data_IF_574970746458
#
_entry.id   IF_574970746458
#
_cell.length_a   1.000
_cell.length_b   1.000
_cell.length_c   1.000
_cell.angle_alpha   90.00
_cell.angle_beta   90.00
_cell.angle_gamma   90.00
#
_symmetry.space_group_name_H-M   'P 1'
#
loop_
_entity.id
_entity.type
_entity.pdbx_description
1 polymer ?
#
# COMPACT_ATOMS: atom_id res chain seq x y z
N UNK A 1 47.19 7.01 66.63
CA UNK A 1 47.18 7.44 65.71
C UNK A 1 46.08 6.70 64.85
N UNK A 2 45.06 6.75 64.19
CA UNK A 2 43.96 5.89 63.45
C UNK A 2 44.49 6.04 62.12
N UNK A 3 44.44 5.05 61.26
CA UNK A 3 45.08 5.25 59.56
C UNK A 3 44.37 3.96 59.11
N UNK A 4 42.83 3.63 58.92
CA UNK A 4 42.19 3.40 58.08
C UNK A 4 42.30 2.27 56.88
N UNK A 5 41.72 1.43 57.15
CA UNK A 5 41.01 0.29 56.50
C UNK A 5 39.92 1.29 55.39
N UNK A 6 40.75 0.70 54.25
CA UNK A 6 39.74 1.28 52.63
C UNK A 6 38.98 -0.10 51.91
N UNK A 7 37.86 -0.01 52.45
CA UNK A 7 36.85 -1.43 51.90
C UNK A 7 36.94 -0.96 50.51
N UNK A 8 37.60 -2.33 49.52
CA UNK A 8 37.27 -3.09 48.11
C UNK A 8 36.07 -3.16 48.32
N UNK A 9 35.03 -2.07 47.81
CA UNK A 9 34.00 -2.33 47.53
C UNK A 9 33.56 -0.95 46.30
N UNK A 10 34.32 -2.01 45.10
CA UNK A 10 33.53 -1.07 43.39
C UNK A 10 34.28 -2.18 42.35
N UNK A 11 33.44 -3.50 42.56
CA UNK A 11 34.40 -4.34 41.22
C UNK A 11 33.42 -5.31 41.50
N UNK A 12 31.98 -5.38 41.85
CA UNK A 12 30.84 -6.11 41.24
C UNK A 12 29.23 -5.38 40.68
N UNK A 13 29.46 -4.25 40.69
CA UNK A 13 27.93 -3.41 40.50
C UNK A 13 27.99 -2.96 38.97
N UNK A 14 28.87 -3.16 37.83
CA UNK A 14 28.55 -3.01 36.64
C UNK A 14 27.56 -3.95 35.94
N UNK A 15 27.92 -5.13 36.42
CA UNK A 15 27.51 -6.30 35.50
C UNK A 15 25.79 -6.54 35.87
N UNK A 16 24.74 -5.86 35.72
CA UNK A 16 23.57 -6.21 36.29
C UNK A 16 22.70 -5.30 35.84
N UNK A 17 22.87 -4.48 34.88
CA UNK A 17 21.84 -3.37 33.96
C UNK A 17 22.06 -4.00 32.38
N UNK A 18 22.57 -4.86 31.63
CA UNK A 18 22.29 -5.49 30.86
C UNK A 18 20.81 -5.83 31.25
N UNK A 19 19.76 -5.93 30.60
CA UNK A 19 18.87 -6.71 30.80
C UNK A 19 19.03 -7.96 30.34
N UNK A 20 18.39 -9.37 31.26
CA UNK A 20 18.16 -10.39 30.96
C UNK A 20 17.00 -10.55 29.89
N UNK A 21 17.13 -10.51 28.30
CA UNK A 21 16.94 -10.99 27.41
C UNK A 21 16.55 -13.03 28.15
N UNK A 22 15.15 -13.19 28.32
CA UNK A 22 15.05 -14.58 28.54
C UNK A 22 15.15 -15.79 27.63
N UNK A 23 15.51 -16.49 27.70
CA UNK A 23 16.05 -17.96 26.56
C UNK A 23 14.31 -17.59 25.42
N UNK A 24 13.07 -18.00 25.75
CA UNK A 24 11.95 -17.45 25.70
C UNK A 24 11.89 -15.59 24.41
N UNK A 25 12.13 -14.62 24.96
CA UNK A 25 12.20 -13.55 24.37
C UNK A 25 13.57 -13.67 22.90
N UNK A 26 14.39 -14.14 23.44
CA UNK A 26 15.49 -14.84 22.22
C UNK A 26 15.08 -15.61 20.95
N UNK A 27 14.27 -16.73 21.47
CA UNK A 27 13.61 -17.70 20.42
C UNK A 27 12.65 -17.02 20.01
N UNK A 28 11.62 -16.42 20.49
CA UNK A 28 10.49 -15.80 19.73
C UNK A 28 11.15 -14.58 18.24
N UNK A 29 12.27 -13.58 19.07
CA UNK A 29 12.97 -12.76 17.80
C UNK A 29 13.54 -13.79 16.96
N UNK A 30 14.15 -14.86 17.18
CA UNK A 30 14.78 -15.99 15.71
C UNK A 30 13.13 -16.02 15.55
N UNK A 31 12.38 -16.78 15.70
CA UNK A 31 10.86 -16.80 14.96
C UNK A 31 10.10 -16.02 14.04
N UNK A 32 10.37 -14.51 14.72
CA UNK A 32 9.86 -13.72 13.77
C UNK A 32 11.05 -13.61 12.95
N UNK A 33 12.18 -13.17 12.86
CA UNK A 33 13.22 -13.28 11.56
C UNK A 33 12.71 -14.18 10.74
N UNK A 34 12.56 -15.84 11.48
CA UNK A 34 12.65 -16.86 10.69
C UNK A 34 11.41 -16.95 9.60
N UNK A 35 10.19 -16.36 10.27
CA UNK A 35 8.95 -15.93 9.79
C UNK A 35 8.95 -15.29 8.42
N UNK A 36 9.57 -13.78 9.20
CA UNK A 36 9.85 -13.13 7.82
C UNK A 36 11.12 -13.27 6.43
N UNK A 37 12.58 -14.19 6.97
CA UNK A 37 13.06 -15.07 6.24
C UNK A 37 12.29 -15.85 5.22
N UNK A 38 11.57 -16.66 5.71
CA UNK A 38 10.45 -17.46 4.80
C UNK A 38 9.62 -16.72 3.68
N UNK A 39 8.95 -16.02 4.31
CA UNK A 39 8.30 -14.92 3.23
C UNK A 39 9.14 -14.18 2.17
N UNK A 40 10.21 -13.68 2.63
CA UNK A 40 10.99 -13.19 2.11
C UNK A 40 11.24 -13.80 0.93
N UNK A 41 11.84 -15.43 1.34
CA UNK A 41 12.25 -16.15 0.42
C UNK A 41 11.03 -16.87 -0.94
N UNK A 42 10.10 -16.57 -0.36
CA UNK A 42 9.10 -16.98 -1.00
C UNK A 42 8.60 -15.91 -2.25
N UNK A 43 8.72 -14.89 -1.58
CA UNK A 43 8.62 -13.59 -2.71
C UNK A 43 9.61 -12.94 -3.75
N UNK A 44 10.71 -13.64 -3.34
CA UNK A 44 12.00 -13.42 -4.31
C UNK A 44 12.26 -14.80 -5.40
N UNK A 45 11.92 -16.04 -4.22
CA UNK A 45 12.82 -17.15 -4.90
C UNK A 45 11.38 -17.82 -5.66
N UNK A 46 9.90 -17.53 -5.67
CA UNK A 46 9.13 -18.19 -6.40
C UNK A 46 9.21 -17.98 -8.28
N UNK A 47 9.28 -19.16 -8.67
CA UNK A 47 9.32 -18.63 -10.42
C UNK A 47 7.53 -18.30 -11.01
N UNK A 48 7.45 -17.84 -11.44
CA UNK A 48 5.87 -17.49 -11.63
C UNK A 48 5.10 -18.78 -12.20
N UNK A 49 5.60 -19.64 -12.76
CA UNK A 49 4.83 -21.06 -13.15
C UNK A 49 4.31 -22.13 -11.66
N UNK A 50 5.01 -21.48 -10.66
CA UNK A 50 5.06 -22.20 -9.10
C UNK A 50 4.14 -21.21 -8.53
N UNK A 51 3.51 -20.07 -9.15
CA UNK A 51 2.46 -19.42 -8.25
C UNK A 51 1.65 -19.75 -7.74
N UNK A 52 0.38 -20.92 -8.02
CA UNK A 52 -0.78 -21.69 -7.40
C UNK A 52 -0.23 -22.10 -6.61
N UNK A 53 0.68 -23.01 -6.22
CA UNK A 53 1.63 -23.87 -4.90
C UNK A 53 1.93 -22.41 -4.17
N UNK A 54 2.84 -21.68 -4.71
CA UNK A 54 3.24 -20.12 -3.26
C UNK A 54 2.10 -19.69 -2.60
N UNK A 55 0.98 -19.47 -3.81
CA UNK A 55 -0.18 -19.23 -2.54
C UNK A 55 -0.98 -19.21 -1.52
N UNK A 56 -1.17 -20.93 -1.84
CA UNK A 56 -1.09 -21.81 -0.04
C UNK A 56 -0.18 -21.97 0.83
N UNK A 57 1.63 -21.59 0.37
CA UNK A 57 2.04 -21.35 1.42
C UNK A 57 2.23 -20.21 1.99
N UNK A 58 1.60 -19.05 1.22
CA UNK A 58 1.72 -17.43 1.72
C UNK A 58 0.81 -17.21 2.80
N UNK A 59 -0.49 -18.03 2.36
CA UNK A 59 -1.96 -18.21 2.99
C UNK A 59 -1.42 -18.77 4.77
N UNK A 60 -0.68 -20.24 4.61
CA UNK A 60 -0.29 -20.50 5.89
C UNK A 60 0.93 -19.78 6.46
N UNK A 61 1.79 -19.33 5.94
CA UNK A 61 2.76 -17.99 6.48
C UNK A 61 1.61 -17.16 7.56
N UNK A 62 0.96 -16.18 6.52
CA UNK A 62 -0.02 -15.43 7.36
C UNK A 62 -0.83 -15.67 8.37
N UNK A 63 -1.62 -16.68 8.26
CA UNK A 63 -2.42 -17.12 9.43
C UNK A 63 -1.11 -17.86 10.28
N UNK A 64 -0.16 -18.19 10.57
CA UNK A 64 0.68 -18.78 11.18
C UNK A 64 1.37 -17.45 11.95
N UNK A 65 1.77 -16.36 11.31
CA UNK A 65 1.62 -15.05 11.96
C UNK A 65 0.83 -14.26 12.65
N UNK A 66 -0.51 -14.42 12.13
CA UNK A 66 -1.65 -13.33 12.40
C UNK A 66 -1.87 -14.34 13.97
N UNK A 67 -1.71 -15.63 13.67
CA UNK A 67 -2.02 -16.02 15.69
C UNK A 67 -1.42 -16.30 16.61
N UNK A 68 0.59 -15.56 15.85
CA UNK A 68 1.57 -15.21 16.78
C UNK A 68 1.45 -14.24 17.00
N UNK A 69 0.59 -12.73 16.06
CA UNK A 69 0.29 -11.64 16.88
C UNK A 69 -0.58 -11.50 17.81
N UNK A 70 -1.65 -12.42 17.46
CA UNK A 70 -2.93 -12.49 18.47
C UNK A 70 -2.46 -12.52 19.64
N UNK A 71 -1.73 -13.27 19.59
CA UNK A 71 -1.26 -14.06 21.36
C UNK A 71 -0.05 -13.01 21.98
N UNK A 72 0.90 -12.03 21.30
CA UNK A 72 1.13 -10.94 21.86
C UNK A 72 0.98 -9.62 22.06
N UNK A 73 0.20 -9.38 21.55
CA UNK A 73 -0.76 -7.88 21.62
C UNK A 73 -1.40 -7.64 22.87
N UNK A 74 -1.97 -8.52 23.49
CA UNK A 74 -2.40 -7.89 25.36
C UNK A 74 -0.76 -8.00 26.14
N UNK A 75 0.22 -8.86 25.69
CA UNK A 75 1.35 -8.94 26.56
C UNK A 75 1.94 -7.67 26.73
N UNK A 76 2.33 -6.94 27.62
CA UNK A 76 3.01 -5.93 27.99
C UNK A 76 4.90 -5.84 27.39
N UNK A 77 5.38 -5.12 26.55
CA UNK A 77 6.53 -5.51 26.05
C UNK A 77 6.80 -6.00 25.00
N UNK A 78 5.37 -6.81 24.50
CA UNK A 78 5.81 -7.66 23.43
C UNK A 78 4.94 -7.20 21.80
N UNK A 79 4.32 -5.62 22.43
CA UNK A 79 3.39 -5.49 20.99
C UNK A 79 4.08 -4.90 20.25
N UNK A 80 5.57 -4.68 20.03
CA UNK A 80 6.01 -4.20 18.49
C UNK A 80 6.23 -5.74 17.91
N UNK A 81 6.66 -7.03 18.46
CA UNK A 81 7.09 -8.19 17.97
C UNK A 81 5.38 -8.45 17.63
N UNK A 82 4.34 -8.30 17.97
CA UNK A 82 3.00 -8.48 17.10
C UNK A 82 2.46 -7.67 16.36
N UNK A 83 3.12 -6.50 16.23
CA UNK A 83 2.71 -5.10 14.86
C UNK A 83 3.97 -5.59 13.36
N UNK A 84 4.69 -6.40 13.96
CA UNK A 84 5.52 -6.78 13.39
C UNK A 84 5.58 -8.13 12.68
N UNK A 85 4.77 -8.72 13.15
CA UNK A 85 3.68 -10.52 13.18
C UNK A 85 2.52 -9.99 12.20
N UNK A 86 1.85 -9.16 12.29
CA UNK A 86 0.59 -8.55 11.63
C UNK A 86 1.13 -7.85 10.27
N UNK A 87 2.55 -7.42 10.59
CA UNK A 87 3.26 -6.72 8.95
C UNK A 87 3.44 -8.00 8.05
N UNK A 88 4.01 -9.12 8.34
CA UNK A 88 3.96 -10.40 7.93
C UNK A 88 2.68 -10.83 7.55
N UNK A 89 1.61 -11.00 8.03
CA UNK A 89 0.50 -11.39 7.75
C UNK A 89 -0.20 -10.64 6.92
N UNK A 90 0.06 -9.39 6.89
CA UNK A 90 -0.78 -8.49 5.87
C UNK A 90 0.09 -8.61 4.37
N UNK A 91 1.40 -8.61 4.37
CA UNK A 91 2.27 -8.70 3.33
C UNK A 91 1.97 -10.24 2.81
N UNK A 92 1.84 -11.29 3.38
CA UNK A 92 1.55 -13.01 2.52
C UNK A 92 0.40 -13.00 2.06
N UNK A 93 -0.44 -12.22 2.91
CA UNK A 93 -2.27 -12.31 2.55
C UNK A 93 -2.32 -11.79 1.14
N UNK A 94 -1.56 -10.36 0.86
CA UNK A 94 -1.46 -9.67 0.38
C UNK A 94 -0.89 -10.14 -1.32
N UNK A 95 0.27 -10.90 -1.15
CA UNK A 95 0.68 -11.69 -1.70
C UNK A 95 0.41 -12.85 -2.47
N UNK A 96 -0.44 -13.58 -1.65
CA UNK A 96 -1.19 -14.59 -1.75
C UNK A 96 -1.76 -14.57 -3.30
N UNK A 97 -2.67 -13.73 -3.45
CA UNK A 97 -3.32 -13.15 -4.30
C UNK A 97 -4.91 -13.83 -4.61
N UNK A 98 -5.12 -14.70 -3.20
CA UNK A 98 -6.37 -15.32 -3.22
C UNK A 98 -7.56 -14.74 -2.58
N UNK A 99 -8.79 -14.48 -3.42
CA UNK A 99 -10.12 -13.67 -3.20
C UNK A 99 -10.64 -14.05 -1.70
N UNK A 100 -10.57 -15.64 -1.74
CA UNK A 100 -10.90 -16.09 -0.01
C UNK A 100 -10.03 -15.30 1.37
N UNK A 101 -8.98 -15.09 1.30
CA UNK A 101 -8.01 -14.21 2.39
C UNK A 101 -7.93 -12.86 2.49
N UNK A 102 -9.40 -12.07 1.61
CA UNK A 102 -9.12 -10.58 1.52
C UNK A 102 -9.73 -10.37 2.72
N UNK A 103 -10.51 -10.91 3.37
CA UNK A 103 -11.21 -10.64 5.02
C UNK A 103 -10.43 -10.19 5.93
N UNK A 104 -9.28 -11.61 5.70
CA UNK A 104 -8.08 -11.98 6.63
C UNK A 104 -6.73 -10.62 6.65
N UNK A 105 -6.74 -10.15 5.38
CA UNK A 105 -6.09 -9.31 4.83
C UNK A 105 -6.21 -7.71 5.79
N UNK A 106 -7.52 -7.90 5.72
CA UNK A 106 -8.19 -6.50 5.98
C UNK A 106 -7.98 -6.37 7.68
N UNK A 107 -8.56 -7.46 8.05
CA UNK A 107 -8.33 -7.92 9.61
C UNK A 107 -6.60 -7.78 10.23
N UNK A 108 -5.62 -8.76 9.34
CA UNK A 108 -4.73 -8.13 10.41
C UNK A 108 -4.04 -7.15 9.66
N UNK A 109 -4.03 -6.28 8.99
CA UNK A 109 -3.80 -4.74 8.62
C UNK A 109 -4.51 -3.52 9.98
N UNK A 110 -6.09 -4.02 10.25
CA UNK A 110 -6.63 -2.91 11.24
C UNK A 110 -5.95 -3.69 12.75
N UNK A 111 -6.10 -4.70 12.69
CA UNK A 111 -5.45 -5.07 14.03
C UNK A 111 -4.00 -4.58 14.49
N UNK A 112 -3.00 -4.97 13.20
CA UNK A 112 -1.86 -4.06 13.44
C UNK A 112 -1.94 -2.61 13.56
N UNK A 113 -2.77 -1.58 12.69
CA UNK A 113 -2.81 -0.83 12.75
C UNK A 113 -3.40 0.16 14.07
N UNK A 114 -4.31 -0.37 14.70
CA UNK A 114 -5.15 -0.36 15.87
C UNK A 114 -3.94 -0.55 17.25
N UNK A 115 -2.58 -1.41 17.21
CA UNK A 115 -1.99 -1.11 17.83
C UNK A 115 -0.55 -0.46 17.90
N UNK A 116 -0.86 0.18 16.50
CA UNK A 116 0.99 1.25 16.20
C UNK A 116 0.04 2.24 16.57
N UNK A 117 -1.30 2.73 16.63
CA UNK A 117 -1.88 3.61 16.96
C UNK A 117 -1.79 3.64 18.70
N UNK A 118 -2.43 2.93 18.85
CA UNK A 118 -1.99 2.60 20.85
C UNK A 118 -0.55 2.83 21.49
N UNK A 119 0.58 2.50 20.94
CA UNK A 119 1.67 2.64 21.26
C UNK A 119 2.22 4.51 20.74
N UNK A 120 1.24 5.12 19.91
CA UNK A 120 2.34 6.45 19.59
C UNK A 120 3.56 5.55 19.34
N UNK A 121 4.16 6.72 19.56
CA UNK A 121 5.80 6.95 19.20
C UNK A 121 6.57 5.65 19.72
N UNK A 122 6.17 4.90 20.19
CA UNK A 122 6.48 3.37 21.14
C UNK A 122 6.55 2.52 19.85
N UNK A 123 5.78 2.93 18.91
CA UNK A 123 5.26 1.21 17.76
C UNK A 123 6.82 1.21 16.99
N UNK A 124 7.03 0.17 16.19
CA UNK A 124 7.81 -0.07 15.08
C UNK A 124 7.55 1.12 14.02
N UNK A 125 8.22 2.45 13.59
CA UNK A 125 7.59 2.85 12.52
C UNK A 125 7.83 2.06 11.22
N UNK A 126 8.94 1.53 10.81
CA UNK A 126 8.59 0.78 9.61
C UNK A 126 7.34 -0.06 9.28
N UNK A 127 7.12 -1.04 10.47
CA UNK A 127 5.62 -1.97 10.30
C UNK A 127 4.38 -0.96 10.40
N UNK A 128 3.98 -0.05 11.32
CA UNK A 128 3.27 1.31 11.52
C UNK A 128 3.11 1.50 9.82
N UNK A 129 4.12 2.12 9.52
CA UNK A 129 4.35 2.76 8.03
C UNK A 129 3.39 1.91 7.04
N UNK A 130 4.32 0.73 6.83
CA UNK A 130 3.67 -0.25 5.78
C UNK A 130 2.34 -0.93 6.29
N UNK A 131 1.35 -1.40 7.36
CA UNK A 131 0.64 -1.73 7.27
C UNK A 131 -0.75 0.00 7.33
N UNK A 132 -0.11 0.73 7.10
CA UNK A 132 -0.73 2.11 6.54
C UNK A 132 -1.11 1.96 4.83
N UNK A 133 -0.13 1.37 4.32
CA UNK A 133 0.05 1.34 2.70
C UNK A 133 -0.57 0.30 1.97
N UNK A 134 -0.28 -0.94 2.86
CA UNK A 134 -0.99 -2.27 2.28
C UNK A 134 -2.01 -2.57 1.84
N UNK A 135 -2.94 -1.85 2.16
CA UNK A 135 -4.33 -2.08 1.79
C UNK A 135 -4.29 -1.08 0.03
N UNK A 136 -4.50 0.43 0.53
CA UNK A 136 -4.21 0.79 -0.81
C UNK A 136 -2.95 0.29 -1.85
N UNK A 137 -2.14 -0.29 -1.68
CA UNK A 137 -1.55 -0.91 -2.51
C UNK A 137 -1.95 -2.06 -3.23
N UNK A 138 -2.87 -3.11 -2.48
CA UNK A 138 -3.33 -4.20 -2.66
C UNK A 138 -4.81 -4.01 -3.33
N UNK A 139 -5.13 -2.44 -3.07
CA UNK A 139 -6.50 -2.54 -3.98
C UNK A 139 -6.19 -2.19 -5.32
N UNK A 140 -4.99 -1.33 -5.49
CA UNK A 140 -4.77 -1.04 -6.91
C UNK A 140 -4.30 -2.32 -7.48
N UNK A 141 -3.21 -3.21 -6.95
CA UNK A 141 -2.81 -3.98 -7.87
C UNK A 141 -3.97 -4.87 -8.40
N UNK A 142 -5.19 -5.67 -7.09
CA UNK A 142 -6.45 -6.41 -7.51
C UNK A 142 -6.91 -5.69 -8.86
N UNK A 143 -7.23 -4.29 -9.36
CA UNK A 143 -7.48 -3.26 -10.16
C UNK A 143 -7.18 -3.61 -10.95
N UNK A 144 -5.73 -3.45 -11.09
CA UNK A 144 -4.60 -3.72 -12.27
C UNK A 144 -4.67 -5.22 -12.61
N UNK A 145 -4.98 -6.40 -11.99
CA UNK A 145 -4.94 -7.73 -12.42
C UNK A 145 -6.53 -8.02 -13.09
N UNK A 146 -7.72 -7.59 -12.05
CA UNK A 146 -8.99 -7.73 -12.51
C UNK A 146 -9.50 -6.93 -13.82
N UNK A 147 -8.64 -6.24 -13.86
CA UNK A 147 -9.25 -4.96 -15.02
C UNK A 147 -8.10 -4.79 -15.97
N UNK A 148 -8.08 -5.64 -17.01
CA UNK A 148 -6.94 -5.54 -18.11
C UNK A 148 -7.21 -4.12 -18.92
N UNK A 149 -7.34 -2.24 -18.39
CA UNK A 149 -7.65 -1.83 -19.11
C UNK A 149 -6.87 -1.62 -20.59
N UNK A 150 -5.92 -1.90 -20.19
CA UNK A 150 -5.18 -1.25 -22.05
C UNK A 150 -5.97 -2.50 -23.27
N UNK A 151 -6.33 -3.62 -22.80
CA UNK A 151 -6.89 -4.33 -23.88
C UNK A 151 -8.28 -3.86 -23.54
N UNK A 152 -9.21 -3.62 -22.80
CA UNK A 152 -10.51 -3.32 -22.59
C UNK A 152 -10.51 -2.13 -23.82
N UNK A 153 -9.89 -0.77 -23.13
CA UNK A 153 -9.73 0.43 -23.95
C UNK A 153 -8.98 0.15 -25.32
N UNK A 154 -8.11 -0.62 -25.68
CA UNK A 154 -7.60 -0.83 -26.73
C UNK A 154 -8.60 -1.63 -27.77
N UNK A 155 -10.01 -2.25 -27.44
CA UNK A 155 -10.36 -2.75 -28.18
C UNK A 155 -11.87 -2.15 -28.83
N UNK A 156 -11.99 -0.80 -28.01
CA UNK A 156 -12.97 0.08 -28.44
C UNK A 156 -12.50 0.92 -29.99
N UNK A 157 -13.12 0.79 -30.74
CA UNK A 157 -12.91 1.64 -32.11
C UNK A 157 -14.43 2.17 -32.68
N UNK A 158 -14.66 3.41 -31.95
CA UNK A 158 -15.81 3.81 -32.41
C UNK A 158 -16.10 4.76 -34.00
N UNK A 159 -14.90 4.10 -34.53
CA UNK A 159 -14.89 4.44 -36.35
C UNK A 159 -15.61 3.32 -36.97
N UNK A 160 -15.30 2.29 -36.75
CA UNK A 160 -15.68 0.74 -37.03
C UNK A 160 -16.97 0.90 -37.40
N UNK A 161 -18.26 1.28 -36.73
CA UNK A 161 -19.60 1.25 -37.56
C UNK A 161 -20.13 0.11 -36.95
N UNK A 162 -19.50 -0.77 -35.83
CA UNK A 162 -19.97 -2.06 -34.99
C UNK A 162 -20.24 -1.59 -33.59
N UNK A 163 -21.08 -2.17 -32.75
CA UNK A 163 -21.97 -2.28 -31.67
C UNK A 163 -21.23 -1.72 -30.78
N UNK A 164 -21.76 -0.35 -31.02
CA UNK A 164 -21.66 0.91 -30.07
C UNK A 164 -22.36 1.12 -28.73
N UNK A 165 -23.36 -0.18 -29.03
CA UNK A 165 -23.59 -0.71 -27.10
C UNK A 165 -22.86 -1.07 -26.19
N UNK A 166 -22.02 -1.86 -27.00
CA UNK A 166 -21.39 -2.88 -25.98
C UNK A 166 -20.28 -1.76 -25.41
N UNK A 167 -19.60 -1.09 -26.28
CA UNK A 167 -18.62 -0.27 -26.64
C UNK A 167 -18.22 1.03 -25.18
N UNK A 168 -19.75 1.57 -25.41
CA UNK A 168 -19.99 2.39 -24.49
C UNK A 168 -20.00 1.43 -23.26
N UNK A 169 -20.85 0.61 -23.15
CA UNK A 169 -20.53 -0.11 -21.50
C UNK A 169 -19.13 -0.06 -21.52
N UNK A 170 -18.29 -0.41 -22.09
CA UNK A 170 -16.28 -1.05 -21.80
C UNK A 170 -16.22 0.36 -21.37
N UNK A 171 -16.80 2.04 -21.63
CA UNK A 171 -16.32 2.75 -21.64
C UNK A 171 -16.45 3.20 -19.84
N UNK A 172 -18.00 3.05 -19.80
CA UNK A 172 -18.85 3.19 -18.62
C UNK A 172 -17.80 2.67 -17.59
N UNK A 173 -17.53 1.09 -18.02
CA UNK A 173 -16.73 0.33 -16.78
C UNK A 173 -15.58 0.75 -16.85
N UNK A 174 -14.72 1.16 -17.59
CA UNK A 174 -13.23 1.60 -17.18
C UNK A 174 -13.23 3.18 -17.07
N UNK A 175 -14.13 3.94 -17.02
CA UNK A 175 -14.28 5.01 -16.40
C UNK A 175 -14.57 4.57 -15.03
N UNK A 176 -15.56 4.01 -14.41
CA UNK A 176 -15.71 3.40 -12.90
C UNK A 176 -14.47 2.84 -12.03
N UNK A 177 -13.50 1.92 -13.04
CA UNK A 177 -12.70 1.69 -12.63
C UNK A 177 -11.32 2.54 -12.34
N UNK A 178 -11.35 3.35 -13.09
CA UNK A 178 -10.45 4.53 -13.09
C UNK A 178 -10.83 5.51 -12.12
N UNK A 179 -12.01 5.30 -11.86
CA UNK A 179 -12.66 6.28 -10.57
C UNK A 179 -11.82 5.69 -9.12
N UNK A 180 -12.41 4.39 -9.21
CA UNK A 180 -11.57 3.03 -8.25
C UNK A 180 -10.22 3.64 -7.71
N UNK A 181 -9.66 3.65 -9.11
CA UNK A 181 -8.07 3.76 -8.86
C UNK A 181 -7.25 5.02 -8.16
N UNK A 182 -7.92 5.81 -8.91
CA UNK A 182 -7.94 7.05 -8.42
C UNK A 182 -7.91 7.56 -6.89
N UNK A 183 -9.08 6.87 -6.34
CA UNK A 183 -9.74 6.74 -4.95
C UNK A 183 -8.39 6.47 -3.69
N UNK A 184 -7.85 5.28 -4.59
CA UNK A 184 -6.45 4.62 -3.95
C UNK A 184 -5.42 5.36 -3.70
N UNK A 185 -5.45 5.81 -5.22
CA UNK A 185 -4.26 6.85 -5.55
C UNK A 185 -3.99 7.94 -4.53
N UNK A 186 -5.04 8.58 -3.84
CA UNK A 186 -5.20 9.77 -3.50
C UNK A 186 -4.90 9.29 -1.86
N UNK A 187 -5.13 8.24 -1.37
CA UNK A 187 -4.85 7.62 0.04
C UNK A 187 -3.68 7.05 0.08
N UNK A 188 -3.06 6.65 -1.10
CA UNK A 188 -1.46 6.56 -1.07
C UNK A 188 -0.88 8.04 -1.03
N UNK A 189 -1.18 9.34 -1.70
CA UNK A 189 -0.62 10.46 -1.49
C UNK A 189 -0.55 11.29 -0.34
N UNK A 190 -1.63 10.90 0.12
CA UNK A 190 -1.84 11.57 1.91
C UNK A 190 -0.52 11.39 3.20
N UNK A 191 0.41 10.09 2.50
CA UNK A 191 1.32 9.76 3.00
C UNK A 191 2.47 10.57 3.10
N UNK A 192 2.58 11.19 1.83
CA UNK A 192 3.92 11.77 1.83
C UNK A 192 4.05 12.98 3.06
N UNK A 193 3.05 13.49 3.81
CA UNK A 193 3.22 13.93 5.11
C UNK A 193 3.58 13.53 6.20
N UNK A 194 4.02 12.05 5.92
CA UNK A 194 4.83 11.41 7.49
C UNK A 194 5.83 11.42 7.38
N UNK A 195 6.09 12.17 8.47
CA UNK A 195 7.69 12.76 8.72
C UNK A 195 8.32 11.62 8.92
N UNK A 196 7.89 10.52 9.67
CA UNK A 196 8.46 8.78 9.41
C UNK A 196 9.11 9.03 8.15
N UNK A 197 8.54 8.78 7.19
CA UNK A 197 9.32 9.01 5.76
C UNK A 197 11.12 9.48 5.96
N UNK A 198 10.88 10.19 6.12
CA UNK A 198 12.53 11.33 5.82
C UNK A 198 13.18 10.27 7.15
N UNK A 199 13.19 9.81 7.82
CA UNK A 199 14.09 9.41 8.98
C UNK A 199 14.26 7.40 8.21
N UNK A 200 13.63 7.13 7.52
CA UNK A 200 13.60 5.66 7.08
C UNK A 200 13.51 5.77 5.50
N UNK A 201 14.66 5.74 4.96
CA UNK A 201 15.43 5.75 3.81
C UNK A 201 14.65 4.70 2.51
N UNK A 202 14.71 3.15 3.36
CA UNK A 202 14.32 2.12 2.43
C UNK A 202 12.78 2.27 2.58
N UNK A 203 12.00 2.84 3.28
CA UNK A 203 10.79 2.92 3.37
C UNK A 203 9.91 4.08 2.40
N UNK A 204 10.95 5.14 2.52
CA UNK A 204 10.67 6.28 1.35
C UNK A 204 10.80 5.48 0.21
N UNK A 205 11.86 4.98 -0.13
CA UNK A 205 12.23 4.45 -1.85
C UNK A 205 11.37 3.30 -2.17
N UNK A 206 10.90 2.18 -1.21
CA UNK A 206 9.56 1.88 -1.48
C UNK A 206 8.47 2.56 -1.53
N UNK A 207 7.71 3.52 -1.01
CA UNK A 207 6.98 4.27 -1.45
C UNK A 207 7.04 5.32 -2.57
N UNK A 208 7.88 6.07 -2.84
CA UNK A 208 8.04 6.74 -4.00
C UNK A 208 8.02 5.55 -5.28
N UNK A 209 8.85 4.75 -5.05
CA UNK A 209 8.95 3.66 -6.42
C UNK A 209 7.36 2.98 -6.85
N UNK A 210 6.32 3.03 -5.78
CA UNK A 210 5.09 2.34 -5.69
C UNK A 210 4.74 2.98 -5.90
N UNK A 211 4.23 4.50 -5.51
CA UNK A 211 3.45 5.82 -6.37
C UNK A 211 3.85 5.94 -7.34
N UNK A 212 5.07 5.93 -8.09
CA UNK A 212 5.47 6.58 -9.14
C UNK A 212 4.55 5.42 -10.39
N UNK A 213 4.91 3.91 -10.04
CA UNK A 213 3.88 3.20 -10.76
C UNK A 213 2.37 3.04 -10.64
N UNK A 214 1.86 3.12 -9.86
CA UNK A 214 0.35 3.46 -9.29
C UNK A 214 0.42 5.10 -10.18
N UNK A 215 0.64 6.37 -10.10
CA UNK A 215 0.69 7.50 -11.18
C UNK A 215 1.20 7.03 -12.46
N UNK A 216 2.07 6.25 -12.65
CA UNK A 216 2.00 6.06 -14.31
C UNK A 216 0.81 4.78 -14.80
N UNK A 217 0.54 3.98 -14.13
CA UNK A 217 -0.87 3.35 -14.43
C UNK A 217 -1.82 3.94 -14.91
N UNK A 218 -2.74 5.11 -13.48
CA UNK A 218 -3.88 5.69 -13.92
C UNK A 218 -3.38 6.93 -14.93
N UNK A 219 -1.97 7.62 -14.96
CA UNK A 219 -2.46 8.99 -16.21
C UNK A 219 -2.10 8.38 -17.02
N UNK A 220 -1.90 7.03 -17.60
CA UNK A 220 -1.32 6.06 -18.85
C UNK A 220 -2.71 5.73 -19.55
N UNK A 221 -3.62 5.04 -18.41
CA UNK A 221 -5.03 4.50 -18.56
C UNK A 221 -5.76 5.75 -19.01
N UNK A 222 -5.99 6.77 -17.87
CA UNK A 222 -6.74 7.73 -18.04
C UNK A 222 -6.80 9.11 -19.48
N UNK A 223 -5.36 9.03 -19.93
CA UNK A 223 -4.94 9.65 -21.28
C UNK A 223 -5.82 9.00 -22.47
N UNK A 224 -5.81 7.76 -22.45
CA UNK A 224 -6.29 6.72 -23.50
C UNK A 224 -8.37 6.80 -23.44
N UNK A 225 -8.45 6.61 -22.31
CA UNK A 225 -10.10 7.08 -22.35
C UNK A 225 -10.51 8.52 -22.58
N UNK A 226 -9.48 9.48 -22.09
CA UNK A 226 -10.03 11.04 -22.59
C UNK A 226 -9.52 10.61 -23.90
N UNK A 227 -9.08 10.41 -24.94
CA UNK A 227 -8.99 9.85 -26.35
C UNK A 227 -9.98 9.28 -26.95
N UNK A 228 -10.71 8.27 -26.26
CA UNK A 228 -11.88 7.38 -26.57
C UNK A 228 -13.00 8.30 -26.52
N UNK A 229 -13.55 9.35 -25.54
CA UNK A 229 -13.91 9.95 -25.25
C UNK A 229 -14.34 11.23 -25.84
N UNK A 230 -13.08 11.72 -26.65
CA UNK A 230 -12.88 12.62 -27.77
C UNK A 230 -13.64 12.35 -29.31
N UNK A 231 -13.31 11.11 -29.16
CA UNK A 231 -13.55 10.09 -30.68
C UNK A 231 -14.80 10.07 -30.57
N UNK A 232 -15.24 9.82 -29.61
CA UNK A 232 -16.72 9.71 -29.56
C UNK A 232 -17.47 10.87 -29.66
N UNK A 233 -17.17 11.68 -28.56
CA UNK A 233 -17.66 13.24 -29.11
C UNK A 233 -17.65 13.73 -30.50
N UNK A 234 -16.83 13.37 -31.10
CA UNK A 234 -16.75 14.06 -32.67
C UNK A 234 -17.68 13.00 -33.26
N UNK A 235 -18.62 12.29 -33.21
CA UNK A 235 -19.83 11.28 -34.27
C UNK A 235 -21.14 11.74 -33.26
N UNK A 236 -21.83 12.43 -33.81
CA UNK A 236 -23.14 12.78 -33.38
C UNK A 236 -24.35 11.75 -33.43
N UNK A 237 -23.90 11.17 -34.82
CA UNK A 237 -25.33 9.87 -34.85
C UNK A 237 -25.19 8.86 -33.60
N UNK A 238 -23.75 8.77 -32.64
CA UNK A 238 -23.90 7.80 -31.88
C UNK A 238 -24.14 8.02 -30.65
N UNK A 239 -24.21 9.61 -30.33
CA UNK A 239 -24.42 10.34 -28.99
C UNK A 239 -26.62 9.85 -29.00
N UNK A 240 -27.53 9.95 -30.17
CA UNK A 240 -28.41 9.54 -29.87
C UNK A 240 -28.66 8.43 -29.96
N UNK A 241 -27.82 6.99 -30.16
CA UNK A 241 -28.14 6.09 -30.20
C UNK A 241 -27.96 5.21 -28.83
N UNK A 242 -26.45 5.66 -28.58
CA UNK A 242 -26.13 4.93 -27.16
C UNK A 242 -25.45 6.20 -26.00
N UNK A 243 -26.01 6.81 -25.47
CA UNK A 243 -25.45 8.07 -24.71
C UNK A 243 -24.21 7.34 -23.75
N UNK A 244 -23.31 8.20 -23.97
CA UNK A 244 -22.05 7.37 -23.19
C UNK A 244 -21.76 7.42 -21.65
N UNK A 245 -22.42 8.85 -21.45
CA UNK A 245 -22.82 8.69 -20.32
C UNK A 245 -22.06 9.31 -19.15
N UNK A 246 -20.40 9.59 -19.91
CA UNK A 246 -19.30 10.36 -19.42
C UNK A 246 -18.72 11.57 -20.15
N UNK A 247 -18.74 12.65 -19.68
CA UNK A 247 -17.96 13.90 -20.35
C UNK A 247 -16.60 14.28 -20.45
N UNK A 248 -16.30 14.29 -21.75
CA UNK A 248 -14.99 15.19 -21.52
C UNK A 248 -14.24 15.59 -20.02
N UNK A 249 -14.83 16.69 -20.08
CA UNK A 249 -14.59 17.08 -18.53
C UNK A 249 -14.42 16.60 -17.22
N UNK A 250 -15.61 15.01 -17.07
CA UNK A 250 -15.32 14.43 -16.48
C UNK A 250 -13.71 13.48 -16.73
N UNK A 251 -14.19 12.60 -17.47
CA UNK A 251 -13.04 11.92 -17.75
C UNK A 251 -11.33 12.90 -18.12
N UNK A 252 -11.34 14.20 -18.32
CA UNK A 252 -10.37 15.06 -18.09
C UNK A 252 -9.99 15.19 -16.04
N UNK A 253 -11.07 15.38 -15.28
CA UNK A 253 -11.08 15.38 -13.75
C UNK A 253 -10.35 13.76 -13.52
N UNK A 254 -10.40 12.91 -14.40
CA UNK A 254 -9.65 11.49 -13.85
C UNK A 254 -8.12 12.27 -13.34
N UNK A 255 -7.60 12.62 -14.74
CA UNK A 255 -6.22 12.84 -15.16
C UNK A 255 -5.41 14.01 -13.93
N UNK A 256 -6.20 14.36 -12.96
CA UNK A 256 -6.00 15.69 -12.36
C UNK A 256 -5.54 14.30 -10.57
N UNK A 257 -4.00 14.06 -10.37
CA UNK A 257 -4.01 13.42 -9.16
C UNK A 257 -3.55 14.23 -8.33
N UNK A 258 -2.43 15.40 -8.97
CA UNK A 258 -1.55 16.44 -7.95
C UNK A 258 -2.12 17.37 -7.19
N UNK A 259 -3.27 18.03 -7.76
CA UNK A 259 -4.05 19.17 -6.92
C UNK A 259 -4.63 18.87 -5.32
N UNK A 260 -4.01 17.67 -4.79
CA UNK A 260 -4.56 17.26 -3.79
C UNK A 260 -3.75 18.13 -2.47
N UNK A 261 -2.63 18.32 -2.05
CA UNK A 261 -1.96 18.50 -1.12
C UNK A 261 -1.98 20.02 -0.70
N UNK A 262 -3.00 21.10 -2.20
CA UNK A 262 -3.05 22.19 -1.63
C UNK A 262 -4.60 22.79 -0.96
N UNK A 263 -5.43 21.35 -1.51
CA UNK A 263 -6.59 21.48 -1.12
C UNK A 263 -6.94 21.39 0.56
N UNK A 264 -5.53 20.82 1.36
CA UNK A 264 -5.89 20.62 3.04
C UNK A 264 -4.91 21.40 3.44
N UNK A 265 -4.26 23.07 2.74
CA UNK A 265 -3.83 24.10 3.32
C UNK A 265 -4.69 25.25 3.03
N UNK A 266 -6.27 25.08 2.98
CA UNK A 266 -7.00 26.68 3.85
C UNK A 266 -6.73 27.61 2.59
N UNK A 267 -6.19 27.44 1.57
CA UNK A 267 -6.01 28.61 0.48
C UNK A 267 -7.30 28.84 -0.58
N UNK A 268 -7.75 29.97 -0.83
CA UNK A 268 -9.20 29.63 -1.95
C UNK A 268 -8.48 29.31 -3.18
N UNK A 269 -8.41 28.78 -3.69
CA UNK A 269 -8.80 28.27 -5.50
C UNK A 269 -8.19 29.42 -5.88
N UNK A 270 -7.62 29.42 -6.05
CA UNK A 270 -6.97 30.30 -7.78
C UNK A 270 -6.24 29.21 -8.89
N UNK A 271 -5.95 30.58 -10.21
CA UNK A 271 -6.58 29.95 -10.95
C UNK A 271 -5.62 28.61 -11.30
N UNK A 272 -6.00 27.30 -12.02
CA UNK A 272 -5.41 26.41 -12.38
C UNK A 272 -3.84 26.02 -13.20
N UNK A 273 -2.89 26.24 -12.22
CA UNK A 273 -1.41 26.14 -13.07
C UNK A 273 -1.54 24.98 -12.95
N UNK A 274 -0.72 24.74 -14.40
CA UNK A 274 -0.40 22.97 -14.35
C UNK A 274 0.91 22.97 -14.17
N UNK A 275 1.04 23.30 -13.12
CA UNK A 275 2.21 22.97 -12.43
C UNK A 275 2.69 21.58 -12.16
N UNK A 276 4.07 21.06 -12.25
CA UNK A 276 4.69 19.86 -12.59
C UNK A 276 5.06 19.02 -11.20
N UNK A 277 3.87 20.16 -10.02
CA UNK A 277 3.65 19.30 -8.69
C UNK A 277 3.43 18.02 -8.76
N UNK A 278 2.84 16.84 -9.76
CA UNK A 278 3.03 16.08 -9.76
C UNK A 278 2.54 14.97 -9.42
N UNK A 279 4.24 14.89 -8.47
CA UNK A 279 4.86 13.79 -7.83
C UNK A 279 5.13 14.13 -6.27
N UNK A 280 4.86 13.26 -5.09
CA UNK A 280 4.92 13.78 -3.88
C UNK A 280 6.50 14.17 -3.53
N UNK A 281 6.61 15.72 -2.73
CA UNK A 281 7.37 16.25 -2.89
C UNK A 281 8.57 15.72 -2.07
N UNK A 282 7.98 14.44 -1.15
CA UNK A 282 9.39 13.65 -0.69
C UNK A 282 10.12 12.78 -1.27
N UNK A 283 9.34 12.44 -2.82
CA UNK A 283 9.79 11.38 -3.66
C UNK A 283 10.58 12.29 -4.67
N UNK A 284 10.89 13.41 -4.55
CA UNK A 284 11.95 14.29 -5.84
C UNK A 284 13.52 14.21 -5.38
N UNK A 285 13.91 14.47 -6.41
CA UNK A 285 15.83 14.40 -5.86
C UNK A 285 16.49 15.18 -5.29
#
# INVERSE_FOLDING_TARGET
>A
MKKHLVPFVFGVGVLILFGCATAKDVQRATDLIRTDNQLTRLLVEVRPKDQEGSATYLIGIATHAQTEAESLEGLRGKQADAIAYYRIAATAYWKSGAPEVVDDLFEATLNGMNLCAELKEGGPDRDCMFLQLVIPFAGLESLANGVNLKDTLGKIDFYDDKDTGSETEMMRNAFGDLEKARALIKKIYQFETDDRLKKHPAMRDYYCTNVEKARNYHIGHTGELIGKVNDYDQRPALQDASPLGITIEQARALNTIGQISEMYMGEPAGELKIDDDRYPKICRP
#
